data_IF_250665764801
#
_entry.id   IF_250665764801
#
_cell.length_a   1.000
_cell.length_b   1.000
_cell.length_c   1.000
_cell.angle_alpha   90.00
_cell.angle_beta   90.00
_cell.angle_gamma   90.00
#
_symmetry.space_group_name_H-M   'P 1'
#
loop_
_entity.id
_entity.type
_entity.pdbx_description
1 polymer ?
#
# COMPACT_ATOMS: atom_id res chain seq x y z
N UNK A 1 4.25 -7.56 -1.30
CA UNK A 1 2.49 -6.80 -1.46
C UNK A 1 2.93 -5.32 -0.84
N UNK A 2 2.12 -4.27 -1.52
CA UNK A 2 2.23 -3.04 -0.83
C UNK A 2 0.57 -3.07 -1.41
N UNK A 3 0.09 -2.86 0.51
CA UNK A 3 -1.52 -2.32 0.69
C UNK A 3 -1.63 -1.43 1.27
N UNK A 4 -2.80 -0.26 1.50
CA UNK A 4 -3.36 0.42 2.70
C UNK A 4 -4.63 -0.42 2.88
N UNK A 5 -4.74 -0.12 4.42
CA UNK A 5 -5.57 -0.51 4.77
C UNK A 5 -6.69 0.79 5.68
N UNK A 6 -8.19 0.49 6.24
CA UNK A 6 -8.17 0.94 7.42
C UNK A 6 -8.22 0.97 8.15
N UNK A 7 -7.93 2.49 8.94
CA UNK A 7 -7.61 2.50 10.14
C UNK A 7 -7.72 1.34 11.09
N UNK A 8 -6.70 0.68 12.02
CA UNK A 8 -7.20 -0.79 13.19
C UNK A 8 -6.68 0.15 14.25
N UNK A 9 -7.61 0.23 15.70
CA UNK A 9 -7.36 0.29 16.82
C UNK A 9 -6.41 -0.71 17.69
N UNK A 10 -5.66 0.17 18.12
CA UNK A 10 -4.61 -0.71 19.13
C UNK A 10 -4.49 0.16 20.07
N UNK A 11 -4.84 -0.52 21.53
CA UNK A 11 -5.11 -0.19 22.69
C UNK A 11 -6.19 1.05 22.82
N UNK A 12 -7.14 1.36 22.02
CA UNK A 12 -8.14 2.16 21.91
C UNK A 12 -7.39 3.58 20.38
N UNK A 13 -6.56 3.63 20.70
CA UNK A 13 -5.88 4.68 19.58
C UNK A 13 -6.05 4.26 18.31
N UNK A 14 -6.78 4.95 17.21
CA UNK A 14 -6.68 4.62 15.36
C UNK A 14 -5.29 4.65 15.28
N UNK A 15 -4.67 3.58 14.32
CA UNK A 15 -3.64 3.44 13.38
C UNK A 15 -3.70 3.24 11.98
N UNK A 16 -3.31 4.14 11.37
CA UNK A 16 -3.19 3.92 9.93
C UNK A 16 -2.09 2.50 9.22
N UNK A 17 -2.79 1.74 9.09
CA UNK A 17 -1.85 0.66 9.14
C UNK A 17 -1.47 0.54 7.02
N UNK A 18 -0.10 0.04 6.88
CA UNK A 18 0.30 -0.26 5.59
C UNK A 18 1.16 -1.41 5.57
N UNK A 19 0.72 -2.16 4.75
CA UNK A 19 1.75 -3.45 4.41
C UNK A 19 2.76 -3.02 3.32
N UNK A 20 4.00 -2.28 3.41
CA UNK A 20 5.10 -1.99 2.47
C UNK A 20 6.33 -3.07 2.49
N UNK A 21 5.86 -4.09 1.54
CA UNK A 21 6.72 -5.09 1.32
C UNK A 21 6.70 -6.40 2.33
N UNK A 22 6.28 -7.57 1.57
CA UNK A 22 6.94 -8.44 2.37
C UNK A 22 7.67 -9.39 1.79
N UNK A 23 8.46 -9.83 3.02
CA UNK A 23 10.00 -10.68 2.82
C UNK A 23 10.04 -11.57 1.26
N UNK A 24 9.03 -11.74 0.61
CA UNK A 24 8.61 -12.35 -0.45
C UNK A 24 7.87 -11.42 -1.32
N UNK A 25 7.91 -12.43 -2.56
CA UNK A 25 7.89 -11.38 -4.13
C UNK A 25 6.54 -10.87 -4.06
N UNK A 26 6.20 -9.66 -4.20
CA UNK A 26 4.96 -9.35 -4.65
C UNK A 26 4.12 -10.02 -5.66
N UNK A 27 3.02 -10.89 -4.58
CA UNK A 27 1.91 -10.97 -5.97
C UNK A 27 0.49 -10.55 -6.72
N UNK A 28 0.14 -10.25 -7.11
CA UNK A 28 -1.18 -9.45 -7.81
C UNK A 28 -1.88 -9.73 -7.59
N UNK A 29 -2.03 -11.13 -7.86
CA UNK A 29 -3.64 -11.74 -8.02
C UNK A 29 -4.03 -12.69 -6.48
N UNK A 30 -4.64 -11.74 -5.15
CA UNK A 30 -4.67 -11.56 -4.78
C UNK A 30 -6.35 -11.33 -4.05
N UNK A 31 -7.22 -12.54 -4.29
CA UNK A 31 -8.50 -12.46 -4.52
C UNK A 31 -8.97 -12.49 -2.59
N UNK A 32 -8.25 -12.52 -1.49
CA UNK A 32 -8.45 -12.07 -0.34
C UNK A 32 -7.98 -10.75 -0.22
N UNK A 33 -7.73 -9.73 -0.57
CA UNK A 33 -7.01 -8.59 -0.75
C UNK A 33 -8.27 -7.84 -1.67
N UNK A 34 -8.71 -8.33 -2.81
CA UNK A 34 -10.12 -8.07 -3.27
C UNK A 34 -11.56 -7.34 -2.54
N UNK A 35 -11.68 -8.65 -2.41
CA UNK A 35 -13.25 -8.62 -1.37
C UNK A 35 -13.26 -8.67 0.24
N UNK A 36 -11.53 -8.04 0.68
CA UNK A 36 -11.42 -7.57 1.88
C UNK A 36 -12.18 -6.32 2.57
N UNK A 37 -13.03 -6.01 3.26
CA UNK A 37 -13.86 -4.54 3.49
C UNK A 37 -12.80 -3.74 3.83
N UNK A 38 -11.42 -3.95 4.97
CA UNK A 38 -10.42 -3.38 5.41
C UNK A 38 -9.60 -2.65 4.54
N UNK A 39 -9.40 -3.46 3.38
CA UNK A 39 -8.46 -2.84 2.37
C UNK A 39 -8.95 -1.80 1.28
N UNK A 40 -7.96 -0.58 1.46
CA UNK A 40 -8.26 0.44 0.96
C UNK A 40 -7.83 0.46 -0.40
N UNK A 41 -6.57 0.12 -0.48
CA UNK A 41 -5.62 0.02 -1.97
C UNK A 41 -4.93 -1.25 -1.55
N UNK A 42 -4.08 -1.71 -2.70
CA UNK A 42 -2.99 -2.32 -3.04
C UNK A 42 -2.53 -2.24 -4.12
N UNK A 43 -1.62 -3.09 -4.09
CA UNK A 43 -0.86 -2.92 -6.04
C UNK A 43 -1.09 -3.99 -6.66
N UNK A 44 -1.13 -4.15 -7.92
CA UNK A 44 -2.38 -4.83 -8.39
C UNK A 44 -1.18 -4.52 -10.15
N UNK A 45 -0.44 -3.78 -10.59
CA UNK A 45 -0.22 -3.67 -11.52
C UNK A 45 1.26 -4.84 -11.72
N UNK A 46 1.16 -5.59 -12.78
CA UNK A 46 2.06 -6.53 -12.89
C UNK A 46 3.35 -5.88 -13.55
N UNK A 47 4.80 -6.24 -12.40
CA UNK A 47 5.74 -6.13 -13.20
C UNK A 47 6.65 -6.52 -14.75
N UNK A 48 5.74 -7.36 -15.18
CA UNK A 48 6.12 -7.92 -16.48
C UNK A 48 7.54 -8.71 -16.24
N UNK A 49 7.53 -9.56 -15.19
CA UNK A 49 8.96 -10.28 -14.94
C UNK A 49 8.69 -10.95 -15.60
N UNK A 50 9.67 -11.25 -16.40
CA UNK A 50 9.71 -12.77 -17.21
C UNK A 50 9.67 -14.35 -16.70
N UNK A 51 10.81 -13.98 -15.49
CA UNK A 51 10.97 -15.19 -14.47
C UNK A 51 9.86 -15.44 -13.42
N UNK A 52 8.83 -14.43 -13.24
CA UNK A 52 7.77 -14.05 -12.11
C UNK A 52 6.42 -13.62 -12.86
N UNK A 53 5.86 -14.26 -13.65
CA UNK A 53 4.89 -14.06 -14.21
C UNK A 53 4.04 -12.92 -13.64
N UNK A 54 3.63 -13.60 -12.39
CA UNK A 54 2.31 -12.86 -11.25
C UNK A 54 3.06 -11.83 -10.25
N UNK A 55 4.08 -11.39 -10.33
CA UNK A 55 4.90 -10.12 -9.83
C UNK A 55 4.47 -9.10 -9.57
N UNK A 56 4.00 -8.50 -8.98
CA UNK A 56 3.52 -6.47 -9.38
C UNK A 56 4.79 -5.86 -8.79
N UNK A 57 4.16 -4.52 -9.29
CA UNK A 57 5.93 -3.70 -9.08
C UNK A 57 5.90 -3.52 -7.35
N UNK A 58 6.84 -3.91 -6.83
CA UNK A 58 7.46 -3.12 -5.69
C UNK A 58 7.26 -1.44 -5.43
N UNK A 59 7.20 -1.44 -3.93
CA UNK A 59 7.21 0.39 -3.99
C UNK A 59 7.69 0.36 -2.30
N UNK A 60 7.21 1.41 -2.11
CA UNK A 60 7.68 2.49 -0.72
C UNK A 60 6.35 3.58 -0.14
N UNK A 61 6.55 3.92 1.16
CA UNK A 61 5.43 4.72 1.58
C UNK A 61 6.51 5.70 1.84
N UNK A 62 5.95 6.70 1.05
CA UNK A 62 6.50 8.10 1.58
C UNK A 62 5.42 8.91 2.35
N UNK A 63 5.62 9.28 3.85
CA UNK A 63 5.44 9.67 4.81
C UNK A 63 5.94 11.42 5.03
N UNK A 64 4.70 12.39 4.69
CA UNK A 64 5.35 14.09 5.26
C UNK A 64 4.33 14.45 6.19
N UNK A 65 5.32 14.96 7.14
CA UNK A 65 4.66 15.43 8.03
C UNK A 65 4.38 17.16 8.03
N UNK A 66 3.17 17.51 7.43
CA UNK A 66 3.12 19.29 7.69
C UNK A 66 2.52 19.68 8.92
N UNK A 67 3.40 20.55 10.27
CA UNK A 67 2.35 20.82 11.12
C UNK A 67 2.04 19.41 11.97
N UNK A 68 0.69 18.81 11.68
CA UNK A 68 -0.17 18.06 12.70
C UNK A 68 -0.49 17.17 11.79
N UNK A 69 -0.45 17.44 10.25
CA UNK A 69 -0.87 16.59 8.98
C UNK A 69 0.40 15.78 8.42
N UNK A 70 -0.51 14.79 8.19
CA UNK A 70 0.52 13.34 8.07
C UNK A 70 -0.50 13.01 6.60
N UNK A 71 0.78 13.67 5.48
CA UNK A 71 0.55 12.73 3.73
C UNK A 71 1.54 11.86 3.76
N UNK A 72 0.64 10.79 3.76
CA UNK A 72 0.58 9.45 2.96
C UNK A 72 0.94 9.13 1.27
N UNK A 73 1.57 8.38 1.01
CA UNK A 73 1.68 8.29 -0.40
C UNK A 73 2.63 7.05 -0.48
N UNK A 74 1.89 6.21 -1.57
CA UNK A 74 2.99 5.32 -1.72
C UNK A 74 2.85 5.04 -3.48
N UNK A 75 4.45 4.60 -3.69
CA UNK A 75 5.50 5.20 -4.83
C UNK A 75 5.67 3.66 -4.81
N UNK A 76 5.58 3.34 -6.92
CA UNK A 76 6.03 2.39 -7.30
C UNK A 76 7.66 1.98 -7.52
N UNK A 77 8.64 1.14 -7.54
CA UNK A 77 9.84 0.71 -7.73
C UNK A 77 10.18 2.00 -9.25
N UNK A 78 8.86 2.27 -10.27
CA UNK A 78 9.09 2.79 -11.25
C UNK A 78 9.19 5.03 -10.93
N UNK A 79 8.73 5.51 -9.65
CA UNK A 79 8.91 6.26 -8.80
C UNK A 79 7.30 6.93 -9.48
N UNK A 80 6.22 6.13 -9.49
CA UNK A 80 5.20 6.83 -10.05
C UNK A 80 4.00 6.65 -8.51
N UNK A 81 3.63 7.29 -8.10
CA UNK A 81 2.18 7.80 -7.16
C UNK A 81 1.04 6.54 -7.32
N UNK A 82 0.94 5.62 -7.19
CA UNK A 82 -0.48 4.46 -6.84
C UNK A 82 -1.09 5.21 -5.87
N UNK A 83 -1.27 5.53 -4.67
CA UNK A 83 -2.12 5.78 -3.72
C UNK A 83 -1.71 7.33 -3.15
N UNK A 84 -2.40 7.83 -2.67
CA UNK A 84 -2.55 8.93 -1.52
C UNK A 84 -3.40 9.02 -0.89
N UNK A 85 -2.99 9.58 0.53
CA UNK A 85 -3.84 9.54 1.98
C UNK A 85 -3.30 10.82 2.52
N UNK A 86 -4.59 11.85 2.27
CA UNK A 86 -3.80 13.34 3.02
C UNK A 86 -5.14 13.62 4.09
N UNK A 87 -5.23 13.82 5.24
CA UNK A 87 -6.08 14.65 5.74
C UNK A 87 -7.19 15.05 5.42
N UNK A 88 -8.77 15.00 5.51
CA UNK A 88 -9.73 15.80 5.22
C UNK A 88 -9.29 17.29 5.49
N UNK A 89 -9.31 18.27 4.26
CA UNK A 89 -9.64 19.65 5.35
C UNK A 89 -10.61 20.28 5.64
#
# INVERSE_FOLDING_TARGET
NVAAYAPLSFSGIPVNTRCIGHGAVPYGNTSELEDAPQVLWYEKENANDPAIPVRVLNGFAQLRLEGSDLIETLVDENGSVKWEHAPST
#
